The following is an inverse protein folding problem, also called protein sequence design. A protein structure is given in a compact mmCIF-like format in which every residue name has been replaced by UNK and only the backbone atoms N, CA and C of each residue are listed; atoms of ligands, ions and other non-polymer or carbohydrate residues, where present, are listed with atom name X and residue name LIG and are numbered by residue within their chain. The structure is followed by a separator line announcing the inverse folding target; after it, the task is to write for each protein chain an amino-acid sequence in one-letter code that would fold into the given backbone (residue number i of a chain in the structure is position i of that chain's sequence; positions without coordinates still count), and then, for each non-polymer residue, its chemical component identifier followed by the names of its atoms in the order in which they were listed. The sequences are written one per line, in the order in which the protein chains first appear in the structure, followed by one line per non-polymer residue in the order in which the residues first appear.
data_IF_231742400699
#
_entry.id   IF_231742400699
#
_cell.length_a   1.000
_cell.length_b   1.000
_cell.length_c   1.000
_cell.angle_alpha   90.00
_cell.angle_beta   90.00
_cell.angle_gamma   90.00
#
_symmetry.space_group_name_H-M   'P 1'
#
loop_
_entity.id
_entity.type
_entity.pdbx_description
1 polymer ?
#
# COMPACT_ATOMS: atom_id res chain seq x y z
N UNK A 1 8.87 -8.79 -7.69
CA UNK A 1 7.96 -8.09 -7.31
C UNK A 1 7.89 -7.13 -8.42
N UNK A 2 9.11 -6.46 -8.51
CA UNK A 2 8.77 -5.04 -9.63
C UNK A 2 7.56 -4.90 -10.59
N UNK A 3 7.91 -6.64 -11.23
CA UNK A 3 7.19 -6.92 -12.71
C UNK A 3 5.61 -6.59 -12.55
N UNK A 4 5.41 -7.57 -11.15
CA UNK A 4 3.88 -7.91 -10.52
C UNK A 4 3.26 -6.10 -10.27
N UNK A 5 3.71 -5.22 -9.73
CA UNK A 5 3.42 -4.33 -9.33
C UNK A 5 3.71 -2.86 -9.97
N UNK A 6 4.40 -3.25 -11.56
CA UNK A 6 4.20 -2.50 -12.27
C UNK A 6 3.30 -2.67 -13.18
N UNK A 7 2.44 -4.05 -13.63
CA UNK A 7 1.61 -4.37 -14.04
C UNK A 7 0.23 -3.80 -13.29
N UNK A 8 0.54 -4.21 -11.89
CA UNK A 8 -0.51 -3.80 -11.30
C UNK A 8 -1.09 -2.14 -11.16
N UNK A 9 0.42 -1.00 -10.91
CA UNK A 9 0.49 0.20 -11.44
C UNK A 9 -0.89 0.47 -12.88
N UNK A 10 -0.34 -0.47 -14.16
CA UNK A 10 -0.90 -0.17 -15.06
C UNK A 10 -2.47 -0.28 -14.78
N UNK A 11 -2.88 -1.36 -14.43
CA UNK A 11 -4.34 -1.97 -14.47
C UNK A 11 -4.29 -0.43 -13.09
N UNK A 12 -4.25 -0.10 -12.59
CA UNK A 12 -4.68 1.23 -11.39
C UNK A 12 -5.35 1.82 -12.56
N UNK A 13 -3.94 2.19 -13.42
CA UNK A 13 -4.45 3.58 -14.71
C UNK A 13 -5.40 3.36 -14.86
N UNK A 14 -5.33 2.34 -16.15
CA UNK A 14 -6.74 1.78 -17.29
C UNK A 14 -8.39 1.94 -16.33
N UNK A 15 -8.21 1.50 -14.91
CA UNK A 15 -9.47 1.60 -14.42
C UNK A 15 -9.82 2.88 -13.56
N UNK A 16 -9.01 4.18 -13.79
CA UNK A 16 -9.25 5.12 -13.44
C UNK A 16 -9.43 5.86 -11.93
N UNK A 17 -8.77 4.26 -11.32
CA UNK A 17 -8.82 4.35 -9.83
C UNK A 17 -7.40 5.12 -9.71
N UNK A 18 -7.22 5.96 -8.75
CA UNK A 18 -6.16 6.55 -8.24
C UNK A 18 -5.02 6.66 -6.95
N UNK A 19 -5.78 5.45 -6.54
CA UNK A 19 -4.50 5.07 -5.81
C UNK A 19 -5.50 3.55 -4.92
N UNK A 20 -4.81 2.48 -5.01
CA UNK A 20 -5.46 1.12 -4.38
C UNK A 20 -4.30 1.36 -2.90
N UNK A 21 -5.06 1.16 -1.59
CA UNK A 21 -4.99 0.61 -0.08
C UNK A 21 -5.26 -1.06 -0.19
N UNK A 22 -3.98 -1.90 -0.39
CA UNK A 22 -3.75 -3.57 0.12
C UNK A 22 -3.83 -3.77 1.60
N UNK A 23 -4.56 -3.95 2.14
CA UNK A 23 -4.36 -4.59 3.59
C UNK A 23 -4.13 -5.91 3.93
N UNK A 24 -4.60 -6.47 3.22
CA UNK A 24 -4.89 -8.01 3.01
C UNK A 24 -3.64 -8.97 3.14
N UNK A 25 -3.34 -9.53 4.22
CA UNK A 25 -2.04 -9.99 4.34
C UNK A 25 -1.39 -11.31 3.36
N UNK A 26 -2.46 -11.74 2.55
CA UNK A 26 -2.01 -12.43 1.21
C UNK A 26 -1.45 -11.64 -0.22
N UNK A 27 -1.95 -10.93 -0.09
CA UNK A 27 -1.91 -9.86 -1.21
C UNK A 27 -0.52 -8.79 -0.96
N UNK A 28 -0.44 -8.35 0.07
CA UNK A 28 0.75 -7.60 0.78
C UNK A 28 1.75 -8.59 0.24
N UNK A 29 2.05 -10.10 1.08
CA UNK A 29 2.96 -10.95 0.85
C UNK A 29 2.97 -11.02 -0.67
N UNK A 30 2.19 -11.04 -1.94
CA UNK A 30 2.24 -10.97 -3.34
C UNK A 30 2.65 -10.18 -3.82
N UNK A 31 2.73 -8.81 -3.51
CA UNK A 31 3.15 -7.81 -4.32
C UNK A 31 4.41 -7.39 -3.32
N UNK A 32 4.66 -7.43 -1.88
CA UNK A 32 5.84 -7.34 -0.95
C UNK A 32 6.79 -8.03 -0.64
N UNK A 33 6.57 -9.23 -0.41
CA UNK A 33 7.50 -10.40 0.19
C UNK A 33 7.48 -10.51 1.46
N UNK A 34 6.68 -9.58 2.16
CA UNK A 34 6.73 -9.45 3.83
C UNK A 34 5.66 -10.18 4.26
N UNK A 35 5.77 -10.69 5.45
CA UNK A 35 4.47 -11.04 6.06
C UNK A 35 4.33 -10.31 7.31
N UNK A 36 4.92 -9.25 7.75
CA UNK A 36 4.87 -8.42 8.87
C UNK A 36 3.31 -7.54 8.44
N UNK A 37 2.56 -7.28 9.53
CA UNK A 37 1.52 -6.16 9.16
C UNK A 37 1.86 -4.95 8.95
N UNK A 38 1.18 -4.99 7.30
CA UNK A 38 1.83 -3.53 6.75
C UNK A 38 0.48 -3.11 6.42
N UNK A 39 0.87 -1.78 5.39
CA UNK A 39 -0.50 -1.21 4.56
C UNK A 39 0.54 -1.42 3.15
N UNK A 40 -0.05 -1.35 1.97
CA UNK A 40 0.76 -1.20 1.13
C UNK A 40 -0.40 0.09 0.35
N UNK A 41 0.54 0.78 -0.06
CA UNK A 41 -0.65 2.31 -0.60
C UNK A 41 0.26 2.05 -2.14
N UNK A 42 -0.70 1.54 -3.45
CA UNK A 42 -0.22 2.04 -4.92
C UNK A 42 -1.11 2.79 -5.22
N UNK A 43 -0.22 4.02 -6.32
CA UNK A 43 -0.43 4.87 -7.51
C UNK A 43 -0.41 4.70 -8.81
N UNK A 44 -0.82 4.68 -9.79
CA UNK A 44 0.10 4.43 -11.07
C UNK A 44 1.45 4.98 -11.23
N UNK A 45 1.66 5.43 -10.34
CA UNK A 45 3.10 6.43 -10.34
C UNK A 45 4.27 5.54 -8.73
N UNK A 46 3.68 5.53 -8.07
CA UNK A 46 4.50 5.22 -6.97
C UNK A 46 3.63 4.19 -6.12
N UNK A 47 4.66 3.75 -5.06
CA UNK A 47 4.17 2.60 -3.62
C UNK A 47 4.89 3.59 -2.51
N UNK A 48 4.45 2.78 -1.42
CA UNK A 48 4.68 3.08 0.00
C UNK A 48 4.21 2.03 0.80
N UNK A 49 4.89 1.51 1.53
CA UNK A 49 4.66 0.61 2.14
C UNK A 49 4.93 1.10 4.19
N UNK A 50 3.68 0.75 4.66
CA UNK A 50 3.06 1.52 5.79
C UNK A 50 3.54 0.17 6.70
N UNK A 51 4.48 -0.08 7.69
CA UNK A 51 4.66 -1.13 8.61
C UNK A 51 4.20 -0.65 9.92
N UNK A 52 3.21 -1.57 9.99
CA UNK A 52 2.64 -1.24 11.57
C UNK A 52 3.17 -1.99 12.71
N UNK A 53 4.12 -3.55 12.46
CA UNK A 53 4.63 -3.85 13.24
C UNK A 53 6.04 -4.61 12.94
N UNK A 54 6.94 -5.04 13.29
CA UNK A 54 8.48 -5.47 12.85
C UNK A 54 8.93 -4.94 11.37
N UNK A 55 9.23 -3.17 11.69
CA UNK A 55 9.97 -2.37 10.82
C UNK A 55 11.16 -3.25 9.99
N UNK A 56 12.09 -3.86 11.16
CA UNK A 56 13.18 -4.26 10.63
C UNK A 56 13.24 -5.05 10.23
N UNK A 57 12.38 -6.23 10.72
CA UNK A 57 11.94 -7.63 9.31
C UNK A 57 11.43 -7.08 7.90
N UNK A 58 10.69 -6.33 7.90
CA UNK A 58 9.80 -5.64 6.64
C UNK A 58 11.18 -5.43 5.77
N UNK A 59 11.71 -4.03 6.57
CA UNK A 59 12.78 -3.69 5.73
C UNK A 59 13.75 -4.70 5.46
N UNK A 60 14.13 -5.49 6.17
CA UNK A 60 15.33 -6.88 5.73
C UNK A 60 14.28 -7.83 4.34
N UNK A 61 12.96 -7.66 4.70
CA UNK A 61 12.46 -8.75 3.40
C UNK A 61 12.25 -7.83 2.50
N UNK A 62 11.97 -6.62 2.47
CA UNK A 62 12.09 -6.09 0.86
C UNK A 62 12.94 -4.94 0.25
N UNK A 63 14.09 -4.49 1.06
CA UNK A 63 14.82 -3.70 1.01
C UNK A 63 15.82 -4.51 -0.21
N UNK A 64 15.44 -5.74 -1.22
CA UNK A 64 16.18 -5.79 -2.62
C UNK A 64 15.85 -4.82 -3.73
N UNK A 65 14.16 -4.39 -3.34
CA UNK A 65 13.81 -3.66 -4.14
C UNK A 65 12.48 -2.85 -3.97
N UNK A 66 12.13 -2.78 -2.88
CA UNK A 66 11.72 -1.37 -2.34
C UNK A 66 13.10 -0.30 -1.75
N UNK A 67 12.94 1.01 -2.05
CA UNK A 67 13.18 1.90 -1.14
C UNK A 67 13.09 1.94 -0.01
N UNK A 68 13.91 2.57 0.89
CA UNK A 68 14.15 3.08 2.42
C UNK A 68 12.74 4.17 2.45
N UNK A 69 12.92 5.68 1.16
CA UNK A 69 12.29 6.26 1.27
C UNK A 69 10.50 6.17 1.08
N UNK A 70 10.43 4.63 0.49
CA UNK A 70 8.83 4.38 0.55
C UNK A 70 8.62 3.37 0.99
N UNK A 71 9.35 3.52 2.45
CA UNK A 71 9.05 2.52 3.82
C UNK A 71 8.63 3.62 4.82
N UNK A 72 7.63 3.19 5.42
CA UNK A 72 7.42 3.80 7.15
C UNK A 72 7.28 2.94 8.16
N UNK A 73 7.40 3.83 9.52
CA UNK A 73 7.48 2.65 10.89
C UNK A 73 6.07 3.28 11.69
N UNK A 74 4.85 3.49 10.19
CA UNK A 74 3.61 3.95 11.04
C UNK A 74 2.36 3.16 9.83
N UNK A 75 1.44 2.56 10.51
CA UNK A 75 0.28 2.51 9.15
C UNK A 75 -0.90 2.21 10.20
N UNK A 76 -0.95 3.59 10.77
CA UNK A 76 -2.46 3.88 11.30
C UNK A 76 -3.02 4.86 9.63
N UNK A 77 -4.04 4.80 9.69
CA UNK A 77 -5.14 5.39 8.88
C UNK A 77 -4.25 6.87 8.09
N UNK A 78 -4.69 7.77 9.59
CA UNK A 78 -4.17 8.75 9.40
C UNK A 78 -2.16 8.98 8.20
N UNK A 79 -1.54 8.68 8.79
CA UNK A 79 -0.27 8.26 7.90
C UNK A 79 -0.70 8.12 6.08
N UNK A 80 -1.80 7.37 6.21
CA UNK A 80 -1.62 6.94 4.57
C UNK A 80 -2.94 7.90 3.95
N UNK A 81 -3.79 8.12 4.89
CA UNK A 81 -3.88 9.81 4.17
C UNK A 81 -3.04 10.94 3.83
N UNK A 82 -2.39 10.89 4.73
CA UNK A 82 -1.09 11.89 4.38
C UNK A 82 -0.18 11.89 3.67
N UNK A 83 -0.28 10.50 3.28
CA UNK A 83 0.60 9.99 1.99
C UNK A 83 -0.09 10.20 0.74
N UNK A 84 -0.91 10.24 0.90
CA UNK A 84 -2.19 10.20 -0.59
C UNK A 84 -2.13 12.21 -0.96
N UNK A 85 -1.86 12.93 0.51
CA UNK A 85 -2.15 14.00 0.21
C UNK A 85 -0.64 14.76 -0.38
N UNK A 86 0.62 14.07 0.05
CA UNK A 86 1.89 14.05 -0.27
C UNK A 86 1.81 13.94 -1.79
N UNK A 87 1.06 12.62 -2.34
CA UNK A 87 1.15 12.22 -3.80
C UNK A 87 0.26 13.20 -4.63
N UNK A 88 -0.46 14.59 -4.01
CA UNK A 88 -1.37 15.24 -4.63
C UNK A 88 -2.68 14.63 -5.10
N UNK A 89 -3.02 13.59 -4.29
CA UNK A 89 -4.55 13.12 -4.24
C UNK A 89 -5.19 13.06 -3.15
N UNK A 90 -5.56 14.23 -2.81
CA UNK A 90 -6.66 15.20 -2.27
C UNK A 90 -8.28 14.45 -2.73
N UNK A 91 -8.36 14.08 -3.74
CA UNK A 91 -9.73 13.55 -4.25
C UNK A 91 -9.32 12.45 -4.94
N UNK A 92 -10.72 11.72 -5.79
CA UNK A 92 -10.68 10.52 -6.38
C UNK A 92 -11.22 9.13 -5.53
N UNK A 93 -11.16 8.12 -6.66
CA UNK A 93 -11.05 6.72 -6.49
C UNK A 93 -10.32 6.15 -5.57
N UNK A 94 -10.48 5.91 -4.63
CA UNK A 94 -9.42 4.77 -3.47
C UNK A 94 -9.61 3.47 -3.78
N UNK A 95 -8.96 2.36 -4.17
CA UNK A 95 -9.45 0.97 -4.50
C UNK A 95 -9.13 0.19 -3.43
N UNK A 96 -10.09 -0.70 -2.98
CA UNK A 96 -9.45 -1.32 -1.64
C UNK A 96 -10.79 -2.86 -1.87
N UNK A 97 -9.87 -4.22 -0.75
CA UNK A 97 -10.38 -5.53 -0.81
C UNK A 97 -11.50 -5.23 -0.12
N UNK A 98 -12.75 -4.97 -0.47
CA UNK A 98 -13.77 -4.90 0.15
C UNK A 98 -14.40 -6.60 0.87
N UNK A 99 -14.04 -7.20 -0.18
CA UNK A 99 -14.48 -8.49 0.47
C UNK A 99 -13.72 -9.64 1.10
N UNK A 100 -12.56 -8.69 1.48
CA UNK A 100 -11.90 -9.45 3.06
C UNK A 100 -11.45 -7.89 3.79
N UNK A 101 -11.95 -7.03 3.79
CA UNK A 101 -11.72 -5.60 4.78
C UNK A 101 -13.05 -5.76 5.47
N UNK A 102 -12.66 -5.49 6.87
CA UNK A 102 -13.88 -5.25 7.77
C UNK A 102 -14.38 -4.11 7.55
N UNK A 103 -15.85 -3.99 7.53
CA UNK A 103 -16.19 -2.43 7.64
C UNK A 103 -16.33 -1.23 8.79
N UNK A 104 -15.89 -2.04 9.78
CA UNK A 104 -14.99 -0.90 10.57
C UNK A 104 -13.54 -0.15 10.18
N UNK A 105 -13.27 -0.74 9.49
CA UNK A 105 -11.88 -0.48 9.04
C UNK A 105 -11.72 0.60 7.47
N UNK A 106 -13.15 0.09 7.00
CA UNK A 106 -14.14 0.63 5.19
C UNK A 106 -14.10 2.28 6.19
N UNK A 107 -15.36 2.18 7.03
CA UNK A 107 -15.59 3.62 7.77
C UNK A 107 -14.29 4.53 8.54
N UNK A 108 -13.48 3.80 8.70
CA UNK A 108 -12.32 4.96 9.45
C UNK A 108 -12.01 5.62 7.97
N UNK A 109 -11.98 5.40 6.62
CA UNK A 109 -11.46 6.72 5.55
C UNK A 109 -12.13 7.54 5.20
#
# INVERSE_FOLDING_TARGET
MLKRLKEFQRRIAEAGIDAVAILYSRDLYYFTGTAQPCVLLVSPEECHLFVRRGYERAMADVGMWLDRHNLSNEGRLDAVARKLREWKIAKGVLGMELDTTPAEVYLEW
#
